data_IF_477588476963
#
_entry.id   IF_477588476963
#
_cell.length_a   1.000
_cell.length_b   1.000
_cell.length_c   1.000
_cell.angle_alpha   90.00
_cell.angle_beta   90.00
_cell.angle_gamma   90.00
#
_symmetry.space_group_name_H-M   'P 1'
#
loop_
_entity.id
_entity.type
_entity.pdbx_description
1 polymer ?
#
# COMPACT_ATOMS: atom_id res chain seq x y z
N UNK A 1 37.58 7.76 -7.16
CA UNK A 1 36.67 8.82 -6.30
C UNK A 1 35.25 7.25 -5.51
N UNK A 2 35.85 7.18 -4.48
CA UNK A 2 35.69 5.66 -3.73
C UNK A 2 33.90 5.80 -3.32
N UNK A 3 33.46 4.89 -3.48
CA UNK A 3 31.72 5.17 -3.34
C UNK A 3 31.70 4.97 -2.19
N UNK A 4 31.23 5.86 -1.43
CA UNK A 4 30.84 5.94 -0.01
C UNK A 4 29.71 4.53 -0.04
N UNK A 5 30.06 3.34 1.22
CA UNK A 5 28.96 2.94 2.13
C UNK A 5 27.91 3.71 2.45
N UNK A 6 26.66 3.88 1.49
CA UNK A 6 25.88 4.94 2.71
C UNK A 6 25.79 3.73 3.79
N UNK A 7 26.04 4.63 5.40
CA UNK A 7 25.35 4.16 6.62
C UNK A 7 24.10 4.53 6.96
N UNK A 8 23.21 3.69 7.33
CA UNK A 8 21.71 4.02 7.12
C UNK A 8 21.83 4.03 8.61
N UNK A 9 22.64 4.54 9.80
CA UNK A 9 22.75 4.26 11.06
C UNK A 9 21.72 5.92 11.46
N UNK A 10 22.14 6.99 9.99
CA UNK A 10 21.18 8.39 10.57
C UNK A 10 20.08 8.59 9.04
N UNK A 11 19.02 7.80 8.99
CA UNK A 11 18.17 8.40 8.02
C UNK A 11 17.28 9.71 7.73
N UNK A 12 18.30 10.15 8.00
CA UNK A 12 18.69 12.21 8.43
C UNK A 12 18.08 12.83 7.24
N UNK A 13 19.11 12.57 6.09
CA UNK A 13 19.47 13.49 4.83
C UNK A 13 19.73 12.63 3.29
N UNK A 14 20.42 11.62 3.40
CA UNK A 14 20.70 10.70 2.56
C UNK A 14 19.62 9.83 1.54
N UNK A 15 18.80 10.09 2.96
CA UNK A 15 17.44 9.33 2.16
C UNK A 15 16.34 10.07 1.70
N UNK A 16 16.41 11.18 1.68
CA UNK A 16 15.24 12.69 1.18
C UNK A 16 16.24 12.88 0.23
N UNK A 17 17.79 12.50 0.03
CA UNK A 17 18.74 12.74 -1.37
C UNK A 17 18.10 11.88 -2.31
N UNK A 18 17.66 10.70 -1.58
CA UNK A 18 16.66 9.38 -2.69
C UNK A 18 15.35 10.36 -3.66
N UNK A 19 14.69 10.65 -2.80
CA UNK A 19 13.18 10.96 -2.87
C UNK A 19 13.19 11.93 -4.18
N UNK A 20 14.73 12.02 -4.72
CA UNK A 20 14.54 13.47 -5.70
C UNK A 20 14.21 13.07 -6.83
N UNK A 21 14.56 11.96 -7.52
CA UNK A 21 14.91 10.85 -8.48
C UNK A 21 15.61 9.69 -8.30
N UNK A 22 15.39 8.18 -9.43
CA UNK A 22 16.25 7.40 -10.14
C UNK A 22 17.08 6.52 -8.86
N UNK A 23 17.82 6.99 -8.03
CA UNK A 23 18.42 6.43 -7.40
C UNK A 23 17.99 5.57 -5.67
N UNK A 24 16.53 5.86 -5.71
CA UNK A 24 15.81 5.09 -4.75
C UNK A 24 15.59 3.76 -5.33
N UNK A 25 15.65 3.34 -7.19
CA UNK A 25 15.65 1.85 -7.55
C UNK A 25 17.10 1.14 -7.29
N UNK A 26 18.41 1.81 -7.13
CA UNK A 26 19.52 2.00 -7.50
C UNK A 26 19.79 1.46 -5.68
N UNK A 27 19.88 2.18 -4.71
CA UNK A 27 20.07 2.07 -3.65
C UNK A 27 19.33 0.64 -2.59
N UNK A 28 17.99 0.83 -3.37
CA UNK A 28 17.26 -0.48 -3.34
C UNK A 28 17.92 -1.79 -3.69
N UNK A 29 18.23 -1.89 -4.85
CA UNK A 29 19.06 -2.88 -5.68
C UNK A 29 20.39 -2.99 -4.88
N UNK A 30 21.42 -1.93 -4.58
CA UNK A 30 22.56 -2.23 -3.52
C UNK A 30 22.21 -2.74 -2.21
N UNK A 31 21.04 -2.71 -1.70
CA UNK A 31 20.64 -3.02 -0.45
C UNK A 31 20.33 -4.45 -0.05
N UNK A 32 19.69 -4.39 -1.20
CA UNK A 32 19.19 -5.72 -1.64
C UNK A 32 20.31 -7.16 -1.94
N UNK A 33 21.43 -6.18 -2.62
CA UNK A 33 23.29 -6.86 -2.54
C UNK A 33 23.66 -6.86 -1.19
N UNK A 34 23.64 -5.64 -0.18
CA UNK A 34 24.63 -6.35 0.73
C UNK A 34 23.85 -6.79 1.82
N UNK A 35 22.67 -7.86 1.92
CA UNK A 35 21.85 -8.76 2.43
C UNK A 35 21.75 -8.22 3.98
N UNK A 36 22.47 -7.69 4.46
CA UNK A 36 21.30 -6.89 5.46
C UNK A 36 20.70 -5.56 6.19
N UNK A 37 19.78 -5.50 5.79
CA UNK A 37 18.66 -4.86 6.33
C UNK A 37 18.31 -5.07 8.00
N UNK A 38 18.85 -4.83 8.90
CA UNK A 38 18.14 -4.83 10.02
C UNK A 38 16.55 -4.52 10.41
N UNK A 39 15.66 -5.18 11.30
CA UNK A 39 14.41 -4.96 11.23
C UNK A 39 14.27 -3.85 12.12
N UNK A 40 14.99 -3.08 12.79
CA UNK A 40 14.57 -1.88 13.32
C UNK A 40 15.14 -0.86 12.31
N UNK A 41 16.06 -0.87 10.82
CA UNK A 41 15.77 0.32 9.80
C UNK A 41 14.84 -0.07 8.94
N UNK A 42 14.51 -1.48 8.83
CA UNK A 42 12.52 -1.78 8.05
C UNK A 42 11.39 -0.61 8.89
N UNK A 43 12.26 -0.79 10.37
CA UNK A 43 10.54 -0.05 10.95
C UNK A 43 10.60 1.45 10.73
N UNK A 44 12.36 1.71 10.73
CA UNK A 44 12.29 3.60 10.69
C UNK A 44 12.14 3.72 9.34
N UNK A 45 12.28 3.06 8.39
CA UNK A 45 11.71 3.27 6.69
C UNK A 45 10.09 3.01 6.86
N UNK A 46 9.43 2.28 7.47
CA UNK A 46 8.15 2.49 7.55
C UNK A 46 7.42 3.25 8.08
N UNK A 47 8.04 3.63 9.05
CA UNK A 47 7.44 5.54 9.80
C UNK A 47 7.70 6.43 9.06
N UNK A 48 8.48 6.75 8.90
CA UNK A 48 9.03 7.73 7.93
C UNK A 48 7.78 7.90 6.83
N UNK A 49 7.55 6.72 6.22
CA UNK A 49 6.68 6.86 4.92
C UNK A 49 5.03 6.60 5.53
N UNK A 50 4.65 6.51 6.73
CA UNK A 50 3.32 6.91 7.53
C UNK A 50 3.78 8.48 7.85
N UNK A 51 4.68 8.87 8.27
CA UNK A 51 4.77 10.27 8.62
C UNK A 51 4.60 10.87 7.16
N UNK A 52 5.67 10.74 6.18
CA UNK A 52 4.74 11.15 4.90
C UNK A 52 3.46 11.77 4.90
N UNK A 53 2.53 10.23 5.35
CA UNK A 53 1.16 10.11 4.68
C UNK A 53 0.37 10.98 5.41
N UNK A 54 0.54 11.07 6.41
CA UNK A 54 -0.07 11.55 7.44
C UNK A 54 0.46 12.90 7.39
N UNK A 55 0.81 13.29 6.47
CA UNK A 55 1.26 15.06 6.31
C UNK A 55 0.93 15.57 4.92
N UNK A 56 0.49 14.43 4.29
CA UNK A 56 -0.75 14.15 2.66
C UNK A 56 0.49 14.67 1.77
N UNK A 57 1.76 14.13 2.07
CA UNK A 57 2.90 14.20 0.92
C UNK A 57 2.80 12.71 0.46
N UNK A 58 1.83 12.52 -0.42
CA UNK A 58 1.70 11.03 -1.28
C UNK A 58 2.64 10.78 -2.17
N UNK A 59 3.41 11.50 -2.60
CA UNK A 59 4.63 11.43 -3.98
C UNK A 59 5.83 10.57 -2.97
N UNK A 60 6.26 11.32 -1.54
CA UNK A 60 7.18 11.01 -0.60
C UNK A 60 6.69 9.43 -0.58
N UNK A 61 5.47 9.59 0.50
CA UNK A 61 5.04 8.30 0.93
C UNK A 61 4.90 7.21 -0.24
N UNK A 62 4.62 7.66 -0.86
CA UNK A 62 4.56 6.40 -2.30
C UNK A 62 5.71 5.52 -2.41
N UNK A 63 7.16 6.42 -2.62
CA UNK A 63 8.21 6.27 -2.98
C UNK A 63 9.21 5.41 -1.63
N UNK A 64 8.74 5.68 -0.40
CA UNK A 64 9.15 5.30 0.81
C UNK A 64 8.26 4.14 1.06
N UNK A 65 7.27 3.70 0.68
CA UNK A 65 6.14 2.32 0.80
C UNK A 65 7.01 1.39 -0.27
N UNK A 66 7.39 2.13 -1.58
CA UNK A 66 7.68 0.82 -2.49
C UNK A 66 8.98 0.38 -2.44
N UNK A 67 9.62 1.18 -1.77
CA UNK A 67 11.29 0.60 -1.37
C UNK A 67 10.65 0.06 0.17
N UNK A 68 10.31 0.30 1.25
CA UNK A 68 9.83 -0.75 1.90
C UNK A 68 9.27 -2.72 1.57
N UNK A 69 8.63 -2.25 0.62
CA UNK A 69 7.79 -3.44 -0.19
C UNK A 69 9.07 -4.09 -0.72
N UNK A 70 10.08 -3.44 -1.30
CA UNK A 70 11.01 -4.03 -2.22
C UNK A 70 12.05 -4.81 -1.19
N UNK A 71 12.17 -3.79 0.24
CA UNK A 71 13.28 -4.48 1.03
C UNK A 71 12.56 -5.66 1.83
N UNK A 72 11.32 -5.78 1.92
CA UNK A 72 10.81 -6.26 3.27
C UNK A 72 9.41 -6.89 2.37
N UNK A 73 9.58 -8.01 1.14
CA UNK A 73 8.52 -8.60 0.11
C UNK A 73 7.60 -9.38 0.89
N UNK A 74 8.13 -9.95 2.28
CA UNK A 74 6.79 -10.80 2.76
C UNK A 74 5.98 -9.75 3.92
N UNK A 75 6.11 -8.15 4.07
CA UNK A 75 5.37 -7.95 5.04
C UNK A 75 4.48 -7.35 3.90
N UNK A 76 3.08 -6.99 4.60
CA UNK A 76 1.77 -6.95 3.68
C UNK A 76 1.36 -5.33 3.96
N UNK A 77 2.39 -4.90 4.92
CA UNK A 77 1.89 -3.48 5.09
C UNK A 77 2.50 -2.32 4.12
N UNK A 78 3.66 -2.54 3.30
CA UNK A 78 4.43 -1.59 2.14
C UNK A 78 3.04 -1.56 1.31
N UNK A 79 2.93 -3.04 0.76
CA UNK A 79 1.14 -2.91 -0.19
C UNK A 79 -0.13 -2.31 0.15
N UNK A 80 -0.21 -2.27 1.50
CA UNK A 80 -1.37 -1.67 1.91
C UNK A 80 -1.60 -0.04 1.95
N UNK A 81 -0.09 -0.02 2.38
CA UNK A 81 -0.11 1.69 2.46
C UNK A 81 -0.25 2.51 0.74
N UNK A 82 0.75 1.18 -0.19
CA UNK A 82 0.68 1.84 -1.58
C UNK A 82 -0.95 2.03 -2.23
N UNK A 83 -1.46 0.93 -1.59
CA UNK A 83 -3.49 0.48 -1.90
C UNK A 83 -4.02 2.17 -1.55
N UNK A 84 -4.13 2.55 -0.25
CA UNK A 84 -4.34 3.33 0.04
C UNK A 84 -3.94 4.76 -0.08
N UNK A 85 -2.77 5.03 -0.38
CA UNK A 85 -2.01 6.32 -1.33
C UNK A 85 -2.65 6.27 -2.56
N UNK A 86 -3.23 5.02 -3.38
CA UNK A 86 -3.74 5.32 -4.93
C UNK A 86 -5.50 5.29 -4.41
N UNK A 87 -5.92 4.94 -3.51
CA UNK A 87 -7.17 5.45 -3.11
C UNK A 87 -7.43 6.86 -2.74
N UNK A 88 -6.67 7.52 -2.19
CA UNK A 88 -6.88 8.89 -1.93
C UNK A 88 -6.59 9.53 -3.26
N UNK A 89 -5.79 9.31 -3.88
CA UNK A 89 -5.52 10.18 -4.89
C UNK A 89 -6.13 9.63 -6.40
N UNK A 90 -7.16 8.81 -6.10
CA UNK A 90 -8.58 8.24 -7.00
C UNK A 90 -8.19 7.42 -8.08
N UNK A 91 -6.62 6.92 -8.21
CA UNK A 91 -6.17 5.96 -8.71
C UNK A 91 -6.26 4.80 -8.72
N UNK A 92 -7.68 4.29 -8.94
CA UNK A 92 -8.54 3.11 -8.96
C UNK A 92 -7.81 1.72 -9.31
N UNK A 93 -6.96 2.20 -10.31
CA UNK A 93 -6.23 0.67 -11.25
C UNK A 93 -5.37 0.35 -10.73
N UNK A 94 -4.31 1.54 -10.36
CA UNK A 94 -3.21 1.61 -9.22
C UNK A 94 -3.68 0.33 -7.87
N UNK A 95 -4.39 0.94 -7.09
CA UNK A 95 -4.95 1.21 -6.28
C UNK A 95 -5.48 -1.11 -6.22
N UNK A 96 -6.17 -0.97 -7.46
CA UNK A 96 -6.94 -2.45 -7.42
C UNK A 96 -5.25 -3.81 -7.88
N UNK A 97 -4.06 -3.14 -8.37
CA UNK A 97 -3.39 -3.90 -8.48
C UNK A 97 -2.60 -4.33 -7.19
N UNK A 98 -2.46 -2.86 -6.56
CA UNK A 98 -1.85 -3.45 -5.04
C UNK A 98 -2.49 -3.73 -4.22
N UNK A 99 -4.12 -3.99 -4.33
CA UNK A 99 -4.76 -4.97 -3.29
C UNK A 99 -4.99 -6.14 -3.53
N UNK A 100 -4.50 -6.72 -4.95
CA UNK A 100 -4.69 -7.71 -5.35
C UNK A 100 -3.11 -8.34 -4.87
N UNK A 101 -2.45 -7.69 -4.40
CA UNK A 101 -0.83 -8.37 -4.01
C UNK A 101 -1.22 -8.69 -2.90
N UNK A 102 -1.85 -7.27 -2.08
CA UNK A 102 -2.25 -7.06 -0.43
C UNK A 102 -3.42 -8.53 -0.23
N UNK A 103 -4.05 -9.12 -1.21
CA UNK A 103 -5.01 -9.90 -0.67
C UNK A 103 -3.99 -11.35 -0.47
N UNK A 104 -3.00 -11.74 -0.94
CA UNK A 104 -2.37 -13.03 -1.04
C UNK A 104 -1.21 -12.90 0.26
N UNK A 105 -1.26 -11.92 0.94
CA UNK A 105 -0.79 -12.13 2.32
C UNK A 105 -1.59 -12.47 3.33
N UNK A 106 -1.40 -14.17 4.01
CA UNK A 106 -2.13 -14.57 5.13
C UNK A 106 -2.76 -13.58 6.51
N UNK A 107 -1.33 -12.46 6.41
CA UNK A 107 -1.59 -11.61 7.93
C UNK A 107 -2.52 -10.59 7.67
N UNK A 108 -2.90 -10.26 6.35
CA UNK A 108 -3.62 -8.59 5.51
C UNK A 108 -4.88 -9.26 6.55
N UNK A 109 -5.81 -7.86 6.28
CA UNK A 109 -7.15 -8.01 6.79
C UNK A 109 -8.00 -8.57 5.32
N UNK A 110 -8.29 -9.48 5.34
CA UNK A 110 -8.94 -10.11 4.16
C UNK A 110 -10.13 -9.35 3.52
N UNK A 111 -11.51 -9.11 4.57
CA UNK A 111 -12.88 -8.51 4.31
C UNK A 111 -12.55 -7.07 4.06
N UNK A 112 -11.62 -6.00 4.81
CA UNK A 112 -11.35 -4.96 4.47
C UNK A 112 -10.58 -4.74 3.11
N UNK A 113 -9.49 -5.79 3.31
CA UNK A 113 -8.75 -5.76 1.40
C UNK A 113 -10.16 -6.06 0.43
N UNK A 114 -11.07 -7.02 0.33
CA UNK A 114 -11.86 -7.32 -0.88
C UNK A 114 -12.64 -6.18 -0.27
N UNK A 115 -13.18 -5.62 0.18
CA UNK A 115 -14.09 -4.34 -0.01
C UNK A 115 -13.39 -3.39 -0.34
N UNK A 116 -12.28 -2.92 -0.19
CA UNK A 116 -11.44 -1.74 -1.37
C UNK A 116 -11.52 -2.70 -2.96
N UNK A 117 -10.99 -3.44 -2.95
CA UNK A 117 -11.13 -4.10 -4.27
C UNK A 117 -12.46 -4.00 -4.72
N UNK A 118 -13.74 -4.23 -3.91
CA UNK A 118 -15.00 -4.34 -4.85
C UNK A 118 -15.09 -2.53 -4.83
N UNK A 119 -14.78 -1.41 -3.93
CA UNK A 119 -14.65 0.10 -4.10
C UNK A 119 -14.37 0.36 -5.47
N UNK A 120 -13.12 -0.45 -5.52
CA UNK A 120 -11.77 -0.21 -7.07
C UNK A 120 -13.11 -0.99 -7.98
N UNK A 121 -13.18 -1.47 -8.06
CA UNK A 121 -14.20 -2.25 -9.41
C UNK A 121 -15.16 -1.23 -10.03
N UNK A 122 -16.46 -0.85 -8.48
CA UNK A 122 -17.29 0.20 -8.24
C UNK A 122 -16.76 1.38 -9.30
N UNK A 123 -16.06 2.05 -8.32
CA UNK A 123 -15.73 3.43 -8.81
C UNK A 123 -14.83 3.14 -10.74
N UNK A 124 -14.80 1.73 -11.25
CA UNK A 124 -14.35 1.77 -12.99
C UNK A 124 -15.16 1.83 -13.19
N UNK A 125 -16.28 1.48 -12.57
CA UNK A 125 -17.95 1.47 -13.14
C UNK A 125 -17.79 -0.27 -13.72
N UNK A 126 -17.29 -1.21 -13.25
CA UNK A 126 -16.67 -2.66 -13.48
C UNK A 126 -18.23 -3.23 -11.73
N UNK A 127 -19.53 -3.08 -12.82
CA UNK A 127 -20.46 -3.05 -10.96
C UNK A 127 -20.70 -4.79 -10.92
N UNK A 128 -20.64 -5.39 -12.09
CA UNK A 128 -20.66 -7.15 -11.81
C UNK A 128 -19.51 -7.52 -10.79
N UNK A 129 -18.24 -7.40 -11.32
CA UNK A 129 -17.01 -7.97 -10.50
C UNK A 129 -16.84 -7.06 -8.89
N UNK A 130 -17.51 -5.83 -9.08
CA UNK A 130 -17.65 -5.34 -7.88
C UNK A 130 -18.72 -5.78 -6.81
N UNK A 131 -19.76 -5.88 -7.09
CA UNK A 131 -20.98 -6.81 -6.86
C UNK A 131 -20.35 -8.34 -6.29
N UNK A 132 -19.61 -8.64 -6.83
CA UNK A 132 -19.20 -10.79 -6.85
C UNK A 132 -17.71 -10.44 -5.67
N UNK A 133 -17.38 -8.85 -5.81
CA UNK A 133 -16.57 -9.05 -4.63
C UNK A 133 -17.02 -8.56 -3.21
N UNK A 134 -17.88 -8.02 -3.31
CA UNK A 134 -18.85 -7.59 -2.26
C UNK A 134 -19.41 -8.85 -1.66
N UNK A 135 -20.09 -9.66 -2.68
CA UNK A 135 -20.39 -11.08 -1.87
C UNK A 135 -19.79 -11.86 -1.06
N UNK A 136 -18.44 -11.77 -1.19
CA UNK A 136 -16.99 -12.44 -0.20
C UNK A 136 -16.58 -12.05 1.09
N UNK A 137 -17.48 -10.18 1.26
CA UNK A 137 -17.03 -9.74 2.62
C UNK A 137 -17.70 -10.22 3.32
N UNK A 138 -16.99 -10.63 4.90
CA UNK A 138 -17.76 -11.15 6.26
C UNK A 138 -18.15 -9.31 6.70
N UNK A 139 -19.20 -8.87 6.80
CA UNK A 139 -19.51 -7.83 7.60
C UNK A 139 -19.24 -7.46 8.92
N UNK A 140 -19.68 -8.43 9.76
CA UNK A 140 -19.22 -9.18 11.10
C UNK A 140 -17.22 -9.00 10.93
N UNK A 141 -16.95 -8.70 10.48
CA UNK A 141 -15.46 -8.55 10.73
C UNK A 141 -14.68 -7.12 10.23
N UNK A 142 -15.75 -6.37 9.82
CA UNK A 142 -15.90 -4.87 9.62
C UNK A 142 -15.40 -3.89 10.59
N UNK A 143 -14.30 -3.21 10.47
CA UNK A 143 -14.18 -1.91 11.59
C UNK A 143 -15.30 -1.05 11.23
N UNK A 144 -15.80 0.04 12.28
CA UNK A 144 -17.19 1.05 12.04
C UNK A 144 -16.49 1.65 10.86
N UNK A 145 -15.01 1.78 10.54
CA UNK A 145 -14.80 2.82 9.31
C UNK A 145 -15.30 2.02 8.48
N UNK A 146 -15.07 0.68 8.32
CA UNK A 146 -15.53 -0.19 6.63
C UNK A 146 -17.13 -0.13 7.02
N UNK A 147 -17.54 -0.75 7.53
CA UNK A 147 -18.85 -0.92 7.82
C UNK A 147 -19.47 0.21 6.81
N UNK A 148 -19.30 1.92 7.56
CA UNK A 148 -19.98 2.52 6.36
C UNK A 148 -20.35 2.23 4.69
N UNK A 149 -18.75 2.18 4.39
CA UNK A 149 -18.11 1.64 2.63
C UNK A 149 -19.06 0.69 2.28
N UNK A 150 -18.98 -0.59 2.92
CA UNK A 150 -19.67 -1.46 3.18
C UNK A 150 -21.55 -1.47 2.79
N UNK A 151 -21.74 -0.42 3.30
CA UNK A 151 -23.60 -0.30 3.52
C UNK A 151 -23.66 0.21 2.07
N UNK A 152 -22.88 1.79 2.09
CA UNK A 152 -22.54 2.72 0.55
C UNK A 152 -22.90 1.88 -0.61
N UNK A 153 -21.57 0.69 -0.62
CA UNK A 153 -21.30 -0.04 -1.83
C UNK A 153 -22.52 -1.15 -2.63
N UNK A 154 -23.05 -1.65 -1.20
CA UNK A 154 -24.42 -2.77 -0.82
C UNK A 154 -25.54 -2.00 -1.43
N UNK A 155 -25.77 -0.59 -1.23
CA UNK A 155 -26.81 0.24 -1.67
C UNK A 155 -26.87 0.50 -3.12
N UNK A 156 -25.62 0.54 -3.81
CA UNK A 156 -25.45 1.29 -5.26
C UNK A 156 -25.28 -0.12 -6.04
N UNK A 157 -25.32 -1.05 -5.30
CA UNK A 157 -24.97 -2.64 -6.30
C UNK A 157 -26.08 -3.64 -5.88
N UNK A 158 -27.04 -3.01 -5.44
CA UNK A 158 -28.74 -3.38 -5.00
C UNK A 158 -28.85 -4.34 -6.54
N UNK A 159 -29.30 -4.01 -7.60
CA UNK A 159 -29.63 -4.52 -8.50
C UNK A 159 -28.72 -5.42 -9.56
N UNK A 160 -27.57 -5.95 -8.68
CA UNK A 160 -26.79 -6.78 -9.72
C UNK A 160 -26.51 -7.86 -8.29
N UNK A 161 -27.32 -8.06 -7.98
CA UNK A 161 -26.99 -9.44 -6.29
C UNK A 161 -28.42 -9.91 -6.92
N UNK A 162 -29.07 -10.27 -7.83
CA UNK A 162 -29.75 -10.97 -8.71
C UNK A 162 -29.43 -12.04 -9.62
#
# INVERSE_FOLDING_TARGET
MKSKLIDLGETGEEFYALLENKMVEQEIAAIRRSSKVSISQLKAIFQMGVEFYNQFQFKEAEIIFSAYSALNPYDHRGAGCLAAIYLEKKQFQKALDMLNILKTYPSNDLDETVLNIALCHYKLGQKLEASSMLLIVKPENLSEFFSQRYCYLKQQLNPYFS
#
